data_IF_971161573845
#
_entry.id   IF_971161573845
#
_cell.length_a   1.000
_cell.length_b   1.000
_cell.length_c   1.000
_cell.angle_alpha   90.00
_cell.angle_beta   90.00
_cell.angle_gamma   90.00
#
_symmetry.space_group_name_H-M   'P 1'
#
loop_
_entity.id
_entity.type
_entity.pdbx_description
1 polymer ?
#
# COMPACT_ATOMS: atom_id res chain seq x y z
N UNK A 1 -22.96 3.95 -17.04
CA UNK A 1 -21.66 4.35 -17.26
C UNK A 1 -21.12 5.60 -16.82
N UNK A 2 -20.64 6.28 -15.56
CA UNK A 2 -20.92 7.34 -14.89
C UNK A 2 -19.38 8.44 -15.73
N UNK A 3 -18.98 8.21 -16.91
CA UNK A 3 -17.81 8.91 -17.63
C UNK A 3 -18.60 10.09 -17.67
N UNK A 4 -19.42 9.89 -18.53
CA UNK A 4 -20.00 11.10 -18.79
C UNK A 4 -20.24 12.46 -18.14
N UNK A 5 -20.36 12.14 -16.86
CA UNK A 5 -20.39 13.37 -16.16
C UNK A 5 -19.28 14.13 -15.38
N UNK A 6 -18.18 13.53 -15.85
CA UNK A 6 -16.36 14.56 -15.45
C UNK A 6 -15.94 14.74 -16.80
N UNK A 7 -16.46 14.43 -18.16
CA UNK A 7 -16.49 14.76 -19.08
C UNK A 7 -17.16 15.70 -20.12
N UNK A 8 -17.31 16.90 -19.24
CA UNK A 8 -18.12 17.87 -20.04
C UNK A 8 -18.26 18.62 -21.15
N UNK A 9 -16.35 18.46 -21.45
CA UNK A 9 -15.92 19.07 -22.71
C UNK A 9 -16.22 17.89 -24.05
N UNK A 10 -16.58 16.80 -23.72
CA UNK A 10 -16.86 15.33 -24.73
C UNK A 10 -15.59 15.33 -25.48
N UNK A 11 -14.51 15.57 -25.30
CA UNK A 11 -12.96 15.38 -25.92
C UNK A 11 -12.09 13.58 -25.92
N UNK A 12 -13.12 13.49 -24.78
CA UNK A 12 -11.95 11.67 -24.39
C UNK A 12 -11.60 12.03 -23.63
N UNK A 13 -11.10 13.31 -22.98
CA UNK A 13 -9.78 13.01 -21.97
C UNK A 13 -10.27 14.06 -20.58
N UNK A 14 -9.67 14.14 -19.37
CA UNK A 14 -10.41 14.93 -18.12
C UNK A 14 -9.39 16.05 -17.87
N UNK A 15 -9.77 16.80 -18.02
CA UNK A 15 -8.82 18.19 -18.17
C UNK A 15 -8.67 18.51 -16.88
N UNK A 16 -7.36 19.42 -16.52
CA UNK A 16 -6.91 19.61 -14.97
C UNK A 16 -8.07 20.27 -14.59
N UNK A 17 -8.94 21.24 -15.19
CA UNK A 17 -10.05 21.98 -14.27
C UNK A 17 -11.29 21.14 -14.05
N UNK A 18 -11.27 20.18 -15.28
CA UNK A 18 -12.26 19.21 -14.86
C UNK A 18 -11.94 17.88 -13.93
N UNK A 19 -11.10 17.82 -13.41
CA UNK A 19 -10.27 17.20 -12.48
C UNK A 19 -10.68 17.60 -11.14
N UNK A 20 -10.09 18.76 -11.13
CA UNK A 20 -10.20 19.61 -9.68
C UNK A 20 -11.33 20.59 -9.81
N UNK A 21 -12.39 20.54 -10.60
CA UNK A 21 -13.77 21.19 -9.95
C UNK A 21 -14.38 20.84 -9.30
N UNK A 22 -15.32 21.64 -8.18
CA UNK A 22 -16.39 21.33 -7.28
C UNK A 22 -17.55 20.67 -8.44
N UNK A 23 -17.09 19.31 -7.74
CA UNK A 23 -17.90 18.04 -8.78
C UNK A 23 -17.70 17.52 -9.64
N UNK A 24 -16.45 17.92 -9.75
CA UNK A 24 -15.35 17.09 -10.88
C UNK A 24 -14.82 15.81 -10.29
N UNK A 25 -13.71 14.95 -11.19
CA UNK A 25 -13.37 13.51 -10.68
C UNK A 25 -13.21 13.77 -9.40
N UNK A 26 -12.07 13.99 -9.06
CA UNK A 26 -11.04 14.62 -7.58
C UNK A 26 -12.22 14.79 -6.49
N UNK A 27 -13.49 15.24 -7.11
CA UNK A 27 -14.73 15.53 -5.56
C UNK A 27 -14.94 14.58 -5.82
N UNK A 28 -15.43 13.89 -6.52
CA UNK A 28 -16.63 12.31 -6.67
C UNK A 28 -15.20 11.33 -5.89
N UNK A 29 -14.15 11.26 -6.37
CA UNK A 29 -12.94 10.29 -5.41
C UNK A 29 -13.01 10.74 -4.36
N UNK A 30 -13.00 12.01 -3.52
CA UNK A 30 -12.94 11.84 -2.20
C UNK A 30 -14.38 11.79 -1.47
N UNK A 31 -14.95 11.91 -2.06
CA UNK A 31 -16.25 11.47 -1.61
C UNK A 31 -16.67 9.99 -1.45
N UNK A 32 -16.29 9.03 -2.68
CA UNK A 32 -16.79 8.08 -2.83
C UNK A 32 -15.90 7.11 -2.28
N UNK A 33 -14.93 7.22 -2.87
CA UNK A 33 -13.54 6.54 -2.14
C UNK A 33 -13.21 7.08 -1.05
N UNK A 34 -13.64 7.56 0.08
CA UNK A 34 -13.07 7.83 1.32
C UNK A 34 -13.25 6.22 1.75
N UNK A 35 -12.10 5.91 1.94
CA UNK A 35 -11.57 4.41 1.88
C UNK A 35 -12.21 4.82 3.88
N UNK A 36 -13.03 3.86 4.52
CA UNK A 36 -13.50 4.40 6.15
C UNK A 36 -11.89 3.84 6.13
N UNK A 37 -11.19 4.53 6.63
CA UNK A 37 -10.15 4.94 7.09
C UNK A 37 -10.02 3.74 8.56
N UNK A 38 -10.23 2.31 8.23
CA UNK A 38 -9.52 1.45 9.37
C UNK A 38 -8.43 1.41 9.77
N UNK A 39 -8.60 2.03 11.15
CA UNK A 39 -6.86 2.48 11.73
C UNK A 39 -5.77 0.66 11.01
N UNK A 40 -5.07 1.24 10.73
CA UNK A 40 -4.06 0.21 10.05
C UNK A 40 -4.00 -0.85 11.42
N UNK A 41 -3.84 -2.12 11.66
CA UNK A 41 -3.44 -3.19 12.38
C UNK A 41 -1.99 -2.63 12.65
N UNK A 42 -1.50 -3.05 14.06
CA UNK A 42 0.29 -2.67 14.17
C UNK A 42 0.61 -4.00 14.13
N UNK A 43 1.82 -3.69 13.13
CA UNK A 43 2.55 -5.29 12.98
C UNK A 43 3.10 -6.27 14.11
N UNK A 44 3.29 -5.32 15.16
CA UNK A 44 3.94 -6.08 16.22
C UNK A 44 2.60 -6.88 17.25
N UNK A 45 1.48 -6.23 16.83
CA UNK A 45 0.47 -6.80 18.00
C UNK A 45 0.09 -8.07 17.06
N UNK A 46 -0.65 -7.92 16.06
CA UNK A 46 -1.01 -8.75 14.94
C UNK A 46 -0.79 -8.89 13.50
N UNK A 47 0.46 -9.44 13.41
CA UNK A 47 0.94 -9.55 12.02
C UNK A 47 0.12 -10.18 11.03
N UNK A 48 -0.73 -11.04 11.27
CA UNK A 48 -1.33 -11.28 10.36
C UNK A 48 -2.67 -10.65 10.15
N UNK A 49 -3.01 -10.23 11.29
CA UNK A 49 -4.23 -9.05 10.92
C UNK A 49 -3.66 -7.63 9.89
N UNK A 50 -2.64 -7.57 10.34
CA UNK A 50 -1.81 -6.74 8.95
C UNK A 50 -0.98 -7.58 8.17
N UNK A 51 -1.04 -8.37 7.88
CA UNK A 51 -0.99 -9.16 6.32
C UNK A 51 -2.53 -8.72 5.74
N UNK A 52 -2.94 -9.35 6.06
CA UNK A 52 -4.47 -9.23 5.48
C UNK A 52 -5.21 -8.24 5.71
N UNK A 53 -4.64 -6.71 5.74
CA UNK A 53 -5.03 -5.44 6.15
C UNK A 53 -4.33 -5.00 4.57
N UNK A 54 -3.56 -5.61 4.31
CA UNK A 54 -2.45 -4.90 3.11
C UNK A 54 -2.32 -5.57 1.56
N UNK A 55 -2.74 -7.07 2.15
CA UNK A 55 -3.34 -8.03 0.73
C UNK A 55 -4.39 -7.36 0.58
N UNK A 56 -4.66 -6.31 -0.89
CA UNK A 56 -5.58 -5.72 -0.68
C UNK A 56 -6.42 -6.21 -2.32
N UNK A 57 -5.84 -6.92 -2.99
CA UNK A 57 -6.27 -7.97 -4.06
C UNK A 57 -6.80 -9.23 -3.78
N UNK A 58 -6.45 -9.74 -2.07
CA UNK A 58 -6.61 -10.94 -1.44
C UNK A 58 -6.07 -12.26 -2.62
N UNK A 59 -5.08 -12.20 -3.07
CA UNK A 59 -3.93 -13.15 -3.73
C UNK A 59 -3.85 -14.04 -2.52
N UNK A 60 -3.67 -13.55 -1.18
CA UNK A 60 -2.90 -14.69 0.01
C UNK A 60 -1.71 -14.09 -0.14
N UNK A 61 -0.89 -13.72 -1.49
CA UNK A 61 0.51 -12.98 -0.90
C UNK A 61 0.63 -11.58 -0.63
N UNK A 62 1.71 -10.76 -0.68
CA UNK A 62 2.01 -9.51 -0.45
C UNK A 62 2.86 -8.85 -1.31
N UNK A 63 2.85 -7.94 -2.41
CA UNK A 63 3.57 -7.62 -3.13
C UNK A 63 4.46 -6.89 -2.73
N UNK A 64 4.80 -6.28 -3.20
CA UNK A 64 6.41 -5.28 -2.82
C UNK A 64 5.87 -4.02 -2.72
N UNK A 65 4.97 -3.43 -3.55
CA UNK A 65 4.07 -2.36 -3.72
C UNK A 65 3.13 -2.34 -2.03
N UNK A 66 2.33 -3.60 -1.83
CA UNK A 66 2.16 -3.81 -0.97
C UNK A 66 2.49 -3.65 0.57
N UNK A 67 3.70 -4.27 0.88
CA UNK A 67 4.43 -4.05 1.32
C UNK A 67 4.84 -2.71 2.13
N UNK A 68 5.52 -2.18 0.87
CA UNK A 68 6.07 -0.58 1.17
C UNK A 68 4.98 0.01 1.08
N UNK A 69 3.92 -0.24 1.06
CA UNK A 69 2.41 0.87 1.43
C UNK A 69 2.14 0.49 2.84
N UNK A 70 1.97 -0.33 3.12
CA UNK A 70 1.92 -0.87 4.33
C UNK A 70 2.98 -0.26 5.45
N UNK A 71 4.05 -0.01 5.43
CA UNK A 71 5.28 0.28 5.93
C UNK A 71 5.21 1.66 6.02
N UNK A 72 5.18 2.40 5.38
CA UNK A 72 4.47 3.95 4.97
C UNK A 72 3.69 4.21 5.75
N UNK A 73 2.42 3.39 5.44
CA UNK A 73 1.85 3.32 6.40
C UNK A 73 1.17 3.28 7.92
N UNK A 74 2.05 2.16 8.28
CA UNK A 74 2.11 1.73 9.76
C UNK A 74 3.21 2.90 10.47
N UNK A 75 4.25 3.38 9.87
CA UNK A 75 5.22 4.29 10.34
C UNK A 75 4.88 5.62 9.92
N UNK A 76 3.90 6.31 9.78
CA UNK A 76 3.58 7.46 9.81
C UNK A 76 4.79 8.27 8.54
N UNK A 77 5.49 7.33 7.50
CA UNK A 77 6.51 7.81 6.76
C UNK A 77 5.91 8.96 5.71
N UNK A 78 5.02 8.81 5.37
CA UNK A 78 3.96 9.78 3.96
C UNK A 78 4.50 11.04 4.09
N UNK A 79 5.20 11.57 4.52
CA UNK A 79 5.75 13.22 4.77
C UNK A 79 6.67 13.83 4.00
N UNK A 80 7.78 12.83 4.00
CA UNK A 80 9.35 12.17 3.40
C UNK A 80 9.33 11.48 2.17
N UNK A 81 9.33 12.40 1.14
CA UNK A 81 9.44 11.31 -0.06
C UNK A 81 10.52 10.93 -0.45
N UNK A 82 12.00 11.35 0.40
CA UNK A 82 13.42 10.70 0.70
C UNK A 82 13.20 9.50 1.32
N UNK A 83 12.58 9.65 2.53
CA UNK A 83 12.37 8.08 3.15
C UNK A 83 11.35 7.00 2.61
N UNK A 84 10.70 7.73 1.89
CA UNK A 84 9.94 6.46 1.06
C UNK A 84 10.35 5.91 -0.41
N UNK A 85 11.68 6.84 -0.86
CA UNK A 85 12.14 6.53 -1.46
C UNK A 85 13.38 4.99 -1.21
N UNK A 86 14.05 5.95 -0.67
CA UNK A 86 14.74 5.19 0.79
C UNK A 86 14.47 4.10 1.40
N UNK A 87 13.20 3.44 1.65
CA UNK A 87 12.59 2.41 2.12
C UNK A 87 12.13 1.76 1.24
N UNK A 88 11.61 2.55 -0.51
CA UNK A 88 11.78 1.11 -1.11
C UNK A 88 12.89 0.25 -1.73
N UNK A 89 13.83 1.03 -1.89
CA UNK A 89 15.14 0.61 -2.27
C UNK A 89 15.87 -0.76 -1.12
N UNK A 90 15.89 -0.41 0.29
CA UNK A 90 15.75 -0.88 0.84
C UNK A 90 15.05 -2.19 1.01
N UNK A 91 13.76 -2.53 0.96
CA UNK A 91 12.85 -3.74 0.90
C UNK A 91 13.35 -4.05 -0.26
N UNK A 92 13.72 -3.46 -1.69
CA UNK A 92 14.08 -4.14 -2.70
C UNK A 92 15.09 -5.07 -2.58
N UNK A 93 16.51 -4.33 -2.02
CA UNK A 93 17.42 -5.03 -1.82
C UNK A 93 17.37 -6.53 -0.71
N UNK A 94 16.45 -6.70 -0.08
CA UNK A 94 15.94 -7.85 1.07
C UNK A 94 14.86 -8.69 0.53
N UNK A 95 14.44 -7.82 -0.41
CA UNK A 95 13.01 -8.92 -0.87
C UNK A 95 13.81 -10.33 -1.45
N UNK A 96 14.38 -10.71 -2.20
CA UNK A 96 14.82 -11.94 -2.65
C UNK A 96 15.40 -12.69 -1.14
N UNK A 97 15.38 -12.27 0.35
CA UNK A 97 15.92 -13.02 0.81
C UNK A 97 14.56 -13.43 1.63
N UNK A 98 13.20 -12.88 1.26
CA UNK A 98 12.06 -13.46 1.63
C UNK A 98 11.55 -14.36 0.79
N UNK A 99 10.95 -14.02 -0.45
CA UNK A 99 10.82 -14.57 -1.75
C UNK A 99 11.61 -15.25 -1.57
N UNK A 100 11.50 -16.67 -1.32
CA UNK A 100 12.34 -17.75 -1.30
C UNK A 100 12.00 -18.78 -2.55
N UNK A 101 10.76 -18.70 -3.12
CA UNK A 101 10.54 -19.33 -4.03
C UNK A 101 10.37 -18.78 -5.75
N UNK A 102 10.89 -17.39 -5.33
CA UNK A 102 11.33 -16.52 -6.66
C UNK A 102 9.58 -15.97 -7.17
N UNK A 103 8.71 -16.37 -6.75
CA UNK A 103 6.97 -15.85 -6.96
C UNK A 103 7.39 -14.59 -7.43
N UNK A 104 8.07 -13.87 -6.84
CA UNK A 104 7.82 -12.06 -6.83
C UNK A 104 7.08 -11.94 -5.86
N UNK A 105 6.40 -12.32 -4.99
CA UNK A 105 5.78 -11.97 -3.71
C UNK A 105 5.91 -12.67 -2.62
N UNK A 106 5.29 -12.46 -1.33
CA UNK A 106 5.86 -12.95 -0.11
C UNK A 106 4.42 -13.43 0.28
N UNK A 107 4.30 -15.02 0.87
CA UNK A 107 2.91 -15.52 1.12
C UNK A 107 3.16 -15.36 2.42
N UNK A 108 1.64 -15.86 3.22
CA UNK A 108 1.40 -15.48 4.33
C UNK A 108 2.14 -16.05 5.49
N UNK A 109 3.14 -17.68 4.86
CA UNK A 109 4.04 -18.15 5.84
C UNK A 109 5.22 -17.73 5.65
N UNK A 110 5.48 -17.01 5.01
CA UNK A 110 7.45 -16.17 4.48
C UNK A 110 6.98 -14.96 4.96
N UNK A 111 5.83 -14.32 5.61
CA UNK A 111 5.59 -13.25 6.07
C UNK A 111 5.78 -13.69 7.96
N UNK A 112 4.65 -14.56 7.88
CA UNK A 112 4.73 -14.77 9.31
C UNK A 112 5.65 -15.71 10.40
N UNK A 113 6.50 -16.43 9.55
CA UNK A 113 7.29 -17.45 9.86
C UNK A 113 8.11 -16.65 11.46
N UNK A 114 8.38 -17.43 12.99
CA UNK A 114 8.88 -17.12 13.51
C UNK A 114 10.39 -17.05 13.45
N UNK A 115 10.59 -15.60 13.85
CA UNK A 115 12.21 -15.15 14.05
C UNK A 115 12.98 -14.95 12.45
N UNK A 116 12.93 -15.32 11.59
CA UNK A 116 12.92 -15.59 10.23
C UNK A 116 11.96 -14.64 8.89
N UNK A 117 11.17 -14.47 9.43
CA UNK A 117 10.20 -14.11 8.70
C UNK A 117 9.91 -12.63 8.43
N UNK A 118 9.64 -11.86 7.52
CA UNK A 118 9.59 -10.70 6.93
C UNK A 118 9.35 -9.64 7.98
N UNK A 119 7.70 -10.40 8.50
CA UNK A 119 6.96 -9.06 9.77
C UNK A 119 8.07 -9.11 11.01
N UNK A 120 9.41 -10.32 11.27
CA UNK A 120 10.04 -9.92 12.51
C UNK A 120 11.62 -9.14 11.98
N UNK A 121 11.82 -9.04 10.74
CA UNK A 121 12.54 -8.51 10.20
C UNK A 121 12.60 -7.08 10.31
N UNK A 122 10.98 -6.89 9.70
CA UNK A 122 10.87 -5.49 9.88
C UNK A 122 10.88 -4.91 11.49
N UNK A 123 10.04 -5.81 12.21
CA UNK A 123 10.25 -5.17 13.72
C UNK A 123 11.27 -4.96 14.41
N UNK A 124 12.38 -5.80 13.25
CA UNK A 124 13.37 -5.65 14.42
C UNK A 124 14.13 -4.51 13.60
N UNK A 125 14.23 -3.94 12.54
CA UNK A 125 14.59 -2.96 12.12
C UNK A 125 14.63 -1.38 12.18
N UNK A 126 13.57 -1.51 12.03
CA UNK A 126 12.58 -0.45 12.45
C UNK A 126 11.55 -0.28 13.87
N UNK A 127 12.50 0.64 15.32
CA UNK A 127 12.33 0.89 16.32
C UNK A 127 11.29 1.83 15.82
N UNK A 128 10.11 2.47 17.46
CA UNK A 128 9.92 3.07 17.45
C UNK A 128 9.92 4.40 17.16
#
# INVERSE_FOLDING_TARGET
VQYKSWDPSMDGFIQQSEFLGAGGLLAFIRTNFRSKARAVPDIRQDKGAWFEYFDEDRSGELSIEEVTRGLIKSYRLSSDLDQVEALRDIISCVWCVFDEDGSGEVDRDEFLTPNIGMADSIIANFPR
#
